data_IF_133377282957
#
_entry.id   IF_133377282957
#
_cell.length_a   1.000
_cell.length_b   1.000
_cell.length_c   1.000
_cell.angle_alpha   90.00
_cell.angle_beta   90.00
_cell.angle_gamma   90.00
#
_symmetry.space_group_name_H-M   'P 1'
#
loop_
_entity.id
_entity.type
_entity.pdbx_description
1 polymer ?
#
# COMPACT_ATOMS: atom_id res chain seq x y z
N UNK A 1 -16.63 -0.85 25.44
CA UNK A 1 -15.29 -0.18 25.34
C UNK A 1 -13.98 -1.16 25.52
N UNK A 2 -13.49 -1.83 24.42
CA UNK A 2 -12.24 -2.70 24.52
C UNK A 2 -10.85 -1.58 24.81
N UNK A 3 -10.30 -2.16 25.26
CA UNK A 3 -9.04 -1.66 26.18
C UNK A 3 -7.76 -1.76 24.52
N UNK A 4 -6.94 -0.72 24.53
CA UNK A 4 -6.10 -0.95 23.56
C UNK A 4 -4.82 -1.77 24.24
N UNK A 5 -4.85 -2.79 23.28
CA UNK A 5 -3.74 -3.97 24.04
C UNK A 5 -2.64 -2.71 22.85
N UNK A 6 -1.95 -2.37 24.31
CA UNK A 6 0.19 -2.33 23.52
C UNK A 6 0.47 -3.79 23.22
N UNK A 7 0.52 -4.39 22.00
CA UNK A 7 1.22 -5.19 21.96
C UNK A 7 2.40 -4.59 21.67
N UNK A 8 3.00 -4.85 22.50
CA UNK A 8 4.96 -4.21 22.68
C UNK A 8 5.52 -5.83 21.54
N UNK A 9 5.69 -5.09 20.36
CA UNK A 9 6.33 -6.50 19.00
C UNK A 9 7.73 -6.58 19.55
N UNK A 10 7.35 -7.57 20.32
CA UNK A 10 9.14 -8.48 20.89
C UNK A 10 9.59 -8.59 19.76
N UNK A 11 10.79 -8.18 18.89
CA UNK A 11 11.42 -8.40 17.79
C UNK A 11 12.10 -10.22 18.26
N UNK A 12 10.96 -11.05 17.38
CA UNK A 12 11.51 -12.10 17.89
C UNK A 12 12.11 -13.06 16.36
N UNK A 13 12.98 -13.56 16.79
CA UNK A 13 14.11 -13.60 15.74
C UNK A 13 13.29 -15.42 15.06
N UNK A 14 12.27 -15.78 15.02
CA UNK A 14 11.84 -16.58 14.73
C UNK A 14 12.21 -17.32 13.11
N UNK A 15 12.58 -18.20 13.23
CA UNK A 15 12.89 -18.71 11.56
C UNK A 15 11.23 -19.24 11.43
N UNK A 16 11.24 -18.80 9.71
CA UNK A 16 9.75 -18.83 9.58
C UNK A 16 9.69 -19.90 8.44
N UNK A 17 10.97 -20.18 7.61
CA UNK A 17 10.95 -21.26 6.83
C UNK A 17 12.70 -22.10 7.09
N UNK A 18 12.19 -23.73 7.19
CA UNK A 18 13.24 -24.25 7.41
C UNK A 18 14.07 -24.63 5.87
N UNK A 19 13.31 -25.00 4.90
CA UNK A 19 14.41 -25.74 3.42
C UNK A 19 15.34 -24.23 3.15
N UNK A 20 15.02 -23.26 3.72
CA UNK A 20 15.71 -21.86 2.70
C UNK A 20 16.66 -20.73 4.19
N UNK A 21 16.01 -21.33 5.07
CA UNK A 21 16.74 -20.85 7.01
C UNK A 21 16.70 -19.20 6.87
N UNK A 22 15.43 -19.06 6.99
CA UNK A 22 14.45 -17.60 6.89
C UNK A 22 14.27 -17.12 7.76
N UNK A 23 14.41 -16.25 8.25
CA UNK A 23 13.64 -15.80 9.99
C UNK A 23 12.64 -14.65 9.79
N UNK A 24 12.27 -14.66 10.39
CA UNK A 24 10.82 -13.58 10.61
C UNK A 24 11.31 -11.79 10.32
N UNK A 25 12.29 -11.61 11.45
CA UNK A 25 13.16 -10.45 10.96
C UNK A 25 13.73 -10.06 9.87
N UNK A 26 13.99 -11.18 8.86
CA UNK A 26 14.52 -10.54 7.43
C UNK A 26 13.31 -10.35 6.04
N UNK A 27 12.05 -11.32 6.67
CA UNK A 27 10.91 -10.84 6.29
C UNK A 27 10.53 -9.83 6.33
N UNK A 28 10.50 -9.31 7.43
CA UNK A 28 9.71 -7.95 8.13
C UNK A 28 10.73 -6.71 7.83
N UNK A 29 11.61 -7.19 7.66
CA UNK A 29 13.04 -5.41 7.08
C UNK A 29 12.64 -5.61 5.45
N UNK A 30 12.00 -6.54 4.84
CA UNK A 30 12.10 -6.95 2.80
C UNK A 30 10.63 -6.03 3.06
N UNK A 31 9.84 -6.60 3.77
CA UNK A 31 8.24 -5.99 3.85
C UNK A 31 8.63 -4.11 4.32
N UNK A 32 9.07 -3.51 5.06
CA UNK A 32 9.22 -3.03 5.67
C UNK A 32 9.76 -1.57 4.37
N UNK A 33 11.15 -2.44 4.18
CA UNK A 33 11.91 -1.69 2.70
C UNK A 33 11.21 -1.63 1.36
N UNK A 34 10.20 -2.35 1.18
CA UNK A 34 9.37 -2.48 -0.20
C UNK A 34 8.70 -1.46 0.23
N UNK A 35 8.20 -1.13 1.23
CA UNK A 35 7.08 0.25 1.90
C UNK A 35 7.16 1.13 2.15
N UNK A 36 8.48 1.56 2.47
CA UNK A 36 9.12 2.88 2.27
C UNK A 36 9.83 3.37 0.68
N UNK A 37 10.06 2.59 -0.35
CA UNK A 37 9.78 2.64 -1.45
C UNK A 37 9.01 3.29 -2.30
N UNK A 38 7.83 2.25 -2.09
CA UNK A 38 6.23 2.56 -2.05
C UNK A 38 5.14 2.09 -0.97
N UNK A 39 4.38 2.82 -0.28
CA UNK A 39 3.88 2.91 0.60
C UNK A 39 2.76 2.11 0.30
N UNK A 40 2.36 2.29 -1.55
CA UNK A 40 1.25 2.02 -1.43
C UNK A 40 0.88 0.34 -2.51
N UNK A 41 2.16 -0.07 -2.90
CA UNK A 41 2.66 -0.99 -3.61
C UNK A 41 2.43 -2.58 -2.76
N UNK A 42 1.63 -3.32 -3.83
CA UNK A 42 1.06 -4.57 -3.33
C UNK A 42 2.56 -5.52 -2.92
N UNK A 43 2.63 -5.81 -1.58
CA UNK A 43 3.39 -6.73 -1.41
C UNK A 43 2.98 -8.26 -1.34
N UNK A 44 3.81 -9.06 -2.15
CA UNK A 44 2.99 -10.62 -1.93
C UNK A 44 4.46 -11.22 -2.03
N UNK A 45 4.52 -12.97 -1.35
CA UNK A 45 5.25 -13.79 -1.29
C UNK A 45 6.26 -14.26 -2.01
N UNK A 46 6.10 -13.69 -3.48
CA UNK A 46 6.94 -14.11 -4.55
C UNK A 46 8.10 -12.58 -4.55
N UNK A 47 7.40 -11.66 -3.98
CA UNK A 47 8.34 -10.35 -4.25
C UNK A 47 8.97 -10.09 -2.93
N UNK A 48 9.09 -11.14 -1.89
CA UNK A 48 9.73 -11.02 -1.00
C UNK A 48 10.86 -12.24 -1.05
N UNK A 49 10.23 -13.18 -1.81
CA UNK A 49 11.14 -14.08 -2.16
C UNK A 49 12.18 -13.50 -3.31
N UNK A 50 11.74 -12.79 -4.22
CA UNK A 50 12.24 -11.88 -5.19
C UNK A 50 13.95 -11.10 -4.65
N UNK A 51 13.37 -10.39 -3.44
CA UNK A 51 14.81 -9.36 -2.93
C UNK A 51 14.99 -10.54 -1.47
N UNK A 52 14.91 -11.53 -1.59
CA UNK A 52 15.71 -12.75 -0.78
C UNK A 52 16.66 -13.12 -1.82
N UNK A 53 16.74 -13.31 -3.32
CA UNK A 53 17.26 -14.09 -4.10
C UNK A 53 17.14 -15.75 -4.04
N UNK A 54 16.04 -15.81 -3.36
CA UNK A 54 15.64 -17.58 -3.03
C UNK A 54 14.22 -17.78 -3.77
N UNK A 55 14.09 -19.00 -4.78
CA UNK A 55 12.63 -19.51 -4.80
C UNK A 55 12.54 -20.13 -3.78
N UNK A 56 11.18 -20.41 -3.53
CA UNK A 56 10.02 -20.82 -2.61
C UNK A 56 10.24 -22.40 -3.49
N UNK A 57 11.04 -23.05 -2.28
CA UNK A 57 10.99 -24.58 -2.26
C UNK A 57 10.21 -26.02 -2.01
N UNK A 58 9.56 -25.67 -0.77
CA UNK A 58 8.31 -26.64 -0.37
C UNK A 58 7.17 -25.77 -0.48
N UNK A 59 6.67 -24.48 -0.33
CA UNK A 59 6.07 -23.47 0.31
C UNK A 59 5.49 -23.33 0.91
N UNK A 60 5.97 -24.78 1.87
CA UNK A 60 5.02 -24.53 3.15
C UNK A 60 5.06 -23.82 4.47
N UNK A 61 5.91 -22.68 3.95
CA UNK A 61 6.09 -21.63 5.11
C UNK A 61 5.64 -20.18 4.37
N UNK A 62 4.50 -20.48 3.13
CA UNK A 62 4.06 -19.09 2.77
C UNK A 62 2.76 -18.57 3.35
N UNK A 63 2.11 -19.38 3.91
CA UNK A 63 1.10 -18.54 4.93
C UNK A 63 1.66 -18.24 6.02
N UNK A 64 2.70 -18.04 6.58
CA UNK A 64 3.68 -17.93 7.66
C UNK A 64 3.49 -16.03 6.96
N UNK A 65 4.51 -16.12 5.95
CA UNK A 65 5.32 -15.18 5.06
C UNK A 65 4.33 -13.72 4.77
N UNK A 66 3.04 -14.52 4.52
CA UNK A 66 1.84 -13.59 4.41
C UNK A 66 1.03 -13.26 5.35
N UNK A 67 0.85 -14.04 6.50
CA UNK A 67 0.65 -13.31 7.86
C UNK A 67 1.39 -12.31 8.71
N UNK A 68 3.02 -12.45 8.32
CA UNK A 68 3.90 -11.20 8.52
C UNK A 68 3.76 -10.36 7.74
N UNK A 69 3.59 -10.21 6.66
CA UNK A 69 2.96 -9.30 4.94
C UNK A 69 1.98 -8.42 6.05
N UNK A 70 0.83 -9.45 6.19
CA UNK A 70 -0.76 -8.54 6.67
C UNK A 70 0.17 -7.76 8.07
N UNK A 71 0.73 -8.15 8.84
CA UNK A 71 0.75 -7.34 10.60
C UNK A 71 1.84 -6.40 10.32
N UNK A 72 2.70 -6.13 9.19
CA UNK A 72 3.78 -5.31 9.01
C UNK A 72 2.57 -4.21 7.98
N UNK A 73 2.48 -4.19 7.39
CA UNK A 73 1.61 -3.42 6.34
C UNK A 73 0.54 -2.30 7.42
N UNK A 74 -0.01 -3.55 8.17
CA UNK A 74 -1.11 -2.91 8.80
C UNK A 74 -0.32 -1.93 10.29
N UNK A 75 0.49 -2.45 10.57
CA UNK A 75 1.08 -1.67 11.62
C UNK A 75 2.04 -0.43 11.12
N UNK A 76 2.36 -0.37 9.57
CA UNK A 76 3.17 0.74 8.90
C UNK A 76 2.27 1.81 8.06
N UNK A 77 1.30 1.22 8.26
CA UNK A 77 0.09 2.35 7.66
C UNK A 77 -0.57 3.03 8.84
N UNK A 78 -0.79 2.25 9.86
CA UNK A 78 -1.30 2.93 10.93
C UNK A 78 -0.93 3.95 11.84
N UNK A 79 0.86 3.44 11.57
CA UNK A 79 1.77 4.76 11.93
C UNK A 79 1.97 6.01 11.37
N UNK A 80 1.69 5.62 9.55
CA UNK A 80 1.78 6.78 8.78
C UNK A 80 0.03 7.45 8.99
N UNK A 81 -0.76 6.85 8.76
CA UNK A 81 -1.99 7.33 8.91
C UNK A 81 -2.01 8.65 10.26
N UNK A 82 -1.79 8.42 11.19
CA UNK A 82 -0.97 9.14 12.34
C UNK A 82 -0.64 10.57 12.25
N UNK A 83 0.28 10.49 10.40
CA UNK A 83 1.08 11.91 10.24
C UNK A 83 0.64 12.21 8.91
N UNK A 84 -0.10 11.27 8.29
CA UNK A 84 -0.98 11.94 7.41
C UNK A 84 -2.16 13.14 6.92
N UNK A 85 -1.22 14.36 6.53
CA UNK A 85 -1.39 15.53 6.25
C UNK A 85 -2.57 16.15 5.74
N UNK A 86 -3.38 17.39 5.81
CA UNK A 86 -4.81 17.50 5.71
C UNK A 86 -5.22 17.29 4.10
N UNK A 87 -6.21 16.25 4.14
CA UNK A 87 -7.06 15.66 2.98
C UNK A 87 -7.57 16.86 2.09
N UNK A 88 -6.69 17.55 0.99
CA UNK A 88 -7.07 18.48 0.08
C UNK A 88 -8.69 17.49 -0.68
N UNK A 89 -9.73 18.34 -0.12
CA UNK A 89 -11.19 17.99 -0.88
C UNK A 89 -10.72 18.20 -2.36
N UNK A 90 -10.13 18.19 -3.34
CA UNK A 90 -10.39 18.28 -4.75
C UNK A 90 -11.73 18.60 -5.12
N UNK A 91 -13.10 17.62 -4.80
CA UNK A 91 -14.44 18.67 -5.40
C UNK A 91 -15.20 19.86 -5.21
N UNK A 92 -14.41 20.23 -3.86
CA UNK A 92 -14.22 21.64 -3.66
C UNK A 92 -13.79 22.72 -4.75
N UNK A 93 -12.06 22.26 -5.14
CA UNK A 93 -11.72 23.22 -6.12
C UNK A 93 -12.56 22.95 -7.46
N UNK A 94 -12.57 21.76 -7.92
CA UNK A 94 -13.58 21.55 -9.00
C UNK A 94 -15.03 22.66 -9.21
N UNK A 95 -15.27 22.36 -8.22
CA UNK A 95 -17.02 23.22 -8.70
C UNK A 95 -16.25 24.90 -8.73
N UNK A 96 -15.43 25.19 -7.55
CA UNK A 96 -15.24 26.24 -7.90
C UNK A 96 -14.68 27.24 -9.85
N UNK A 97 -13.95 26.22 -10.38
CA UNK A 97 -13.58 26.18 -11.75
C UNK A 97 -14.58 25.94 -12.75
N UNK A 98 -15.79 25.13 -12.35
CA UNK A 98 -17.11 24.76 -13.00
C UNK A 98 -17.70 26.19 -13.06
N UNK A 99 -17.87 27.14 -11.88
CA UNK A 99 -18.34 28.00 -12.08
C UNK A 99 -17.84 29.73 -12.53
N UNK A 100 -16.42 29.86 -12.77
CA UNK A 100 -15.72 30.20 -13.66
C UNK A 100 -16.09 29.73 -15.44
N UNK A 101 -16.11 28.89 -15.55
CA UNK A 101 -16.13 28.43 -16.93
C UNK A 101 -17.12 28.15 -17.69
N UNK A 102 -18.65 28.57 -16.84
CA UNK A 102 -19.98 29.27 -17.05
C UNK A 102 -19.95 30.78 -17.60
N UNK A 103 -19.07 31.09 -17.91
CA UNK A 103 -19.34 32.53 -18.35
C UNK A 103 -18.45 32.76 -19.83
N UNK A 104 -17.82 31.51 -19.98
CA UNK A 104 -16.77 31.64 -21.73
C UNK A 104 -18.30 31.39 -22.56
N UNK A 105 -17.93 32.07 -23.53
CA UNK A 105 -18.75 31.75 -24.57
C UNK A 105 -18.04 30.52 -25.37
N UNK A 106 -18.72 29.30 -25.36
CA UNK A 106 -18.80 27.86 -25.86
C UNK A 106 -18.71 28.38 -27.08
N UNK A 107 -17.94 28.73 -28.05
CA UNK A 107 -17.69 28.25 -29.63
C UNK A 107 -18.67 27.03 -29.86
N UNK A 108 -19.79 27.07 -30.31
CA UNK A 108 -20.46 26.12 -30.46
C UNK A 108 -20.24 25.68 -32.03
N UNK A 109 -20.43 24.58 -32.08
CA UNK A 109 -20.03 23.71 -33.37
C UNK A 109 -21.24 23.65 -33.64
N UNK A 110 -21.17 24.24 -35.39
CA UNK A 110 -22.07 24.87 -36.34
C UNK A 110 -22.79 23.76 -36.47
N UNK A 111 -23.89 23.56 -36.95
CA UNK A 111 -25.22 22.60 -37.36
C UNK A 111 -24.70 22.06 -38.36
N UNK A 112 -23.80 22.53 -39.49
CA UNK A 112 -23.31 22.26 -40.24
C UNK A 112 -22.02 20.77 -40.26
N UNK A 113 -21.82 20.35 -38.85
CA UNK A 113 -20.86 19.54 -38.98
C UNK A 113 -21.24 18.43 -38.78
N UNK A 114 -22.97 18.10 -38.05
CA UNK A 114 -23.49 16.94 -37.43
C UNK A 114 -23.11 15.79 -39.25
N UNK A 115 -22.45 14.35 -38.58
CA UNK A 115 -22.82 13.28 -40.02
C UNK A 115 -24.11 13.13 -39.43
N UNK A 116 -24.39 12.42 -41.06
CA UNK A 116 -26.38 12.29 -40.83
C UNK A 116 -26.52 10.72 -40.29
#
# INVERSE_FOLDING_TARGET
MRPASSIKTSRTNMLVCQCNMITSSEVENIVLDLLKADPWQLVVPAKVYGELNRRAKCSGCVPNVVDIIVRVTENYHSQQALEAGEVVSLPSGLDKLKKQQSGVRRERRSTSHRAA
#
